data_IF_147739706647
#
_entry.id   IF_147739706647
#
_cell.length_a   1.000
_cell.length_b   1.000
_cell.length_c   1.000
_cell.angle_alpha   90.00
_cell.angle_beta   90.00
_cell.angle_gamma   90.00
#
_symmetry.space_group_name_H-M   'P 1'
#
loop_
_entity.id
_entity.type
_entity.pdbx_description
1 polymer ?
#
# COMPACT_ATOMS: atom_id res chain seq x y z
N UNK A 1 -36.02 3.08 2.09
CA UNK A 1 -35.21 2.55 2.74
C UNK A 1 -34.64 0.85 3.03
N UNK A 2 -33.64 0.43 1.41
CA UNK A 2 -33.38 -0.81 2.00
C UNK A 2 -32.13 -0.73 2.25
N UNK A 3 -31.85 -1.40 3.76
CA UNK A 3 -30.62 -1.68 4.35
C UNK A 3 -29.84 -2.57 4.25
N UNK A 4 -28.97 -2.36 2.57
CA UNK A 4 -28.05 -3.27 2.32
C UNK A 4 -27.25 -3.98 3.14
N UNK A 5 -27.95 -5.28 3.57
CA UNK A 5 -26.34 -6.77 4.10
C UNK A 5 -25.70 -6.43 3.69
N UNK A 6 -25.02 -5.68 4.39
CA UNK A 6 -23.10 -5.66 4.74
C UNK A 6 -22.59 -7.40 4.14
N UNK A 7 -22.42 -7.99 3.36
CA UNK A 7 -22.03 -9.31 3.90
C UNK A 7 -20.71 -9.12 4.24
N UNK A 8 -20.47 -9.66 5.70
CA UNK A 8 -19.38 -9.60 6.54
C UNK A 8 -18.25 -10.20 6.00
N UNK A 9 -18.59 -11.01 5.44
CA UNK A 9 -17.68 -12.99 5.16
C UNK A 9 -16.86 -12.10 3.74
N UNK A 10 -17.16 -10.67 2.68
CA UNK A 10 -16.78 -10.04 1.48
C UNK A 10 -15.48 -9.07 2.07
N UNK A 11 -15.52 -8.70 3.78
CA UNK A 11 -14.80 -7.67 4.01
C UNK A 11 -13.27 -8.14 3.89
N UNK A 12 -13.49 -9.27 4.88
CA UNK A 12 -11.96 -9.78 5.03
C UNK A 12 -11.36 -10.36 3.78
N UNK A 13 -11.95 -10.64 2.99
CA UNK A 13 -11.21 -11.16 1.81
C UNK A 13 -10.24 -9.93 1.26
N UNK A 14 -11.01 -8.67 0.60
CA UNK A 14 -10.68 -7.38 0.25
C UNK A 14 -9.69 -7.05 1.08
N UNK A 15 -9.65 -6.83 2.80
CA UNK A 15 -9.14 -5.92 3.80
C UNK A 15 -7.27 -6.80 3.50
N UNK A 16 -7.33 -8.60 2.79
CA UNK A 16 -6.17 -8.95 2.48
C UNK A 16 -5.58 -9.08 1.77
N UNK A 17 -6.66 -9.19 0.11
CA UNK A 17 -6.08 -9.15 -1.29
C UNK A 17 -5.71 -7.91 -1.58
N UNK A 18 -6.50 -6.62 -1.32
CA UNK A 18 -6.21 -5.45 -2.12
C UNK A 18 -4.63 -4.94 -1.67
N UNK A 19 -4.21 -5.27 0.07
CA UNK A 19 -2.75 -4.83 -0.10
C UNK A 19 -1.73 -5.69 -0.77
N UNK A 20 -2.13 -6.92 -0.79
CA UNK A 20 -1.08 -7.58 -1.96
C UNK A 20 -1.09 -7.67 -3.18
N UNK A 21 -1.85 -7.16 -3.70
CA UNK A 21 -2.26 -6.94 -5.26
C UNK A 21 -1.53 -5.31 -5.53
N UNK A 22 -1.94 -4.78 -4.92
CA UNK A 22 -1.12 -3.51 -4.38
C UNK A 22 0.58 -3.55 -4.59
N UNK A 23 0.97 -4.20 -3.23
CA UNK A 23 2.72 -3.91 -3.18
C UNK A 23 3.10 -4.80 -4.17
N UNK A 24 2.34 -5.80 -4.89
CA UNK A 24 3.29 -6.35 -6.13
C UNK A 24 2.94 -6.09 -7.51
N UNK A 25 1.77 -4.87 -7.50
CA UNK A 25 2.01 -3.50 -8.79
C UNK A 25 3.01 -2.33 -8.20
N UNK A 26 2.96 -1.86 -6.81
CA UNK A 26 3.62 -0.79 -6.96
C UNK A 26 4.89 -1.29 -6.01
N UNK A 27 5.13 -2.58 -5.47
CA UNK A 27 6.67 -2.62 -5.71
C UNK A 27 7.18 -3.33 -6.50
N UNK A 28 6.60 -4.90 -6.86
CA UNK A 28 7.22 -5.82 -7.91
C UNK A 28 7.13 -5.05 -9.04
N UNK A 29 6.42 -4.38 -9.56
CA UNK A 29 7.06 -4.03 -11.17
C UNK A 29 7.28 -2.19 -10.75
N UNK A 30 5.91 -1.09 -10.40
CA UNK A 30 6.23 0.16 -10.57
C UNK A 30 7.94 0.42 -10.00
N UNK A 31 8.13 0.25 -8.65
CA UNK A 31 9.19 1.23 -8.38
C UNK A 31 10.66 -0.27 -8.45
N UNK A 32 10.47 -1.40 -9.31
CA UNK A 32 11.62 -2.51 -9.83
C UNK A 32 11.97 -1.50 -11.39
N UNK A 33 10.78 -1.01 -11.77
CA UNK A 33 11.11 -0.30 -13.43
C UNK A 33 11.72 0.90 -13.25
N UNK A 34 11.46 1.72 -12.00
CA UNK A 34 11.84 3.16 -11.76
C UNK A 34 13.60 2.79 -11.35
N UNK A 35 13.95 1.48 -10.43
CA UNK A 35 15.56 0.99 -10.27
C UNK A 35 15.94 0.96 -11.14
N UNK A 36 15.26 0.64 -12.33
CA UNK A 36 15.87 -0.02 -13.50
C UNK A 36 16.64 2.16 -14.29
N UNK A 37 16.26 2.72 -13.57
CA UNK A 37 16.45 4.26 -14.83
C UNK A 37 16.95 5.47 -13.60
N UNK A 38 16.37 4.72 -12.42
CA UNK A 38 16.02 6.11 -11.25
C UNK A 38 17.36 5.72 -9.99
N UNK A 39 17.79 6.60 -9.24
CA UNK A 39 18.32 5.83 -8.18
C UNK A 39 17.39 5.50 -7.03
N UNK A 40 18.11 5.16 -5.77
CA UNK A 40 17.55 4.12 -4.96
C UNK A 40 16.26 5.25 -4.52
N UNK A 41 16.80 6.93 -3.79
CA UNK A 41 15.96 7.51 -2.80
C UNK A 41 14.93 8.26 -3.87
N UNK A 42 14.86 7.75 -5.38
CA UNK A 42 14.43 9.08 -6.31
C UNK A 42 13.15 8.02 -6.64
N UNK A 43 13.83 6.60 -6.69
CA UNK A 43 12.39 5.44 -6.86
C UNK A 43 11.82 5.14 -5.89
N UNK A 44 12.00 5.33 -4.70
CA UNK A 44 10.85 5.51 -3.60
C UNK A 44 10.27 6.51 -3.53
N UNK A 45 10.48 7.76 -3.56
CA UNK A 45 9.89 8.94 -3.64
C UNK A 45 8.66 8.59 -4.87
N UNK A 46 9.20 8.83 -6.48
CA UNK A 46 8.24 8.06 -6.89
C UNK A 46 7.29 7.38 -7.03
N UNK A 47 8.32 5.99 -6.61
CA UNK A 47 6.51 4.49 -6.21
C UNK A 47 5.70 4.99 -5.49
N UNK A 48 6.25 6.14 -4.34
CA UNK A 48 5.35 6.63 -2.70
C UNK A 48 4.03 7.32 -4.00
N UNK A 49 4.86 8.38 -4.16
CA UNK A 49 3.94 9.17 -4.83
C UNK A 49 2.99 8.92 -5.77
N UNK A 50 3.01 7.73 -6.94
CA UNK A 50 2.43 7.43 -7.82
C UNK A 50 1.21 6.35 -6.95
N UNK A 51 1.34 5.79 -5.99
CA UNK A 51 0.60 5.21 -4.69
C UNK A 51 0.02 6.17 -4.21
N UNK A 52 0.48 7.21 -3.72
CA UNK A 52 -0.84 7.93 -3.45
C UNK A 52 -1.62 8.89 -4.08
N UNK A 53 -1.19 9.02 -5.56
CA UNK A 53 -2.39 9.66 -6.12
C UNK A 53 -3.82 8.37 -6.75
N UNK A 54 -3.44 7.27 -6.58
CA UNK A 54 -4.24 6.49 -6.85
C UNK A 54 -5.12 6.05 -5.87
N UNK A 55 -4.71 6.64 -4.54
CA UNK A 55 -5.88 6.77 -3.59
C UNK A 55 -6.73 7.85 -3.12
N UNK A 56 -7.64 7.61 -2.79
CA UNK A 56 -8.95 9.26 -2.43
C UNK A 56 -7.85 10.35 -1.59
N UNK A 57 -8.14 11.54 -2.02
CA UNK A 57 -7.59 12.93 -1.82
C UNK A 57 -7.34 13.17 -0.08
N UNK A 58 -8.25 12.43 0.77
CA UNK A 58 -8.85 12.50 1.97
C UNK A 58 -7.42 11.68 2.88
N UNK A 59 -7.07 10.99 2.13
CA UNK A 59 -5.97 9.64 2.61
C UNK A 59 -4.68 9.98 1.73
N UNK A 60 -4.25 10.49 0.87
CA UNK A 60 -3.22 11.36 0.40
C UNK A 60 -1.51 11.21 1.16
N UNK A 61 -1.92 12.17 2.31
CA UNK A 61 -0.90 12.23 2.99
C UNK A 61 -0.34 10.65 3.94
N UNK A 62 -1.06 10.02 4.64
CA UNK A 62 -0.73 9.16 5.37
C UNK A 62 -0.54 7.72 4.21
N UNK A 63 -1.36 7.84 3.11
CA UNK A 63 -0.72 6.57 1.87
C UNK A 63 0.32 7.04 1.73
N UNK A 64 0.73 8.15 1.35
CA UNK A 64 1.94 8.39 1.08
C UNK A 64 3.20 8.52 1.66
N UNK A 65 3.31 8.46 2.88
CA UNK A 65 3.81 7.81 3.97
C UNK A 65 3.91 6.53 3.93
N UNK A 66 2.78 6.01 4.17
CA UNK A 66 2.91 4.27 3.95
C UNK A 66 3.77 3.62 2.44
N UNK A 67 3.62 4.44 1.23
CA UNK A 67 4.22 4.02 0.08
C UNK A 67 5.98 4.46 0.39
N UNK A 68 6.20 5.45 1.22
CA UNK A 68 7.63 5.26 1.13
C UNK A 68 8.04 4.41 2.12
N UNK A 69 7.63 4.22 3.50
CA UNK A 69 8.44 3.52 4.03
C UNK A 69 8.04 1.73 3.56
N UNK A 70 7.10 1.59 2.64
CA UNK A 70 6.77 0.40 1.99
C UNK A 70 7.98 0.12 0.82
N UNK A 71 8.42 0.87 -0.16
CA UNK A 71 9.53 1.36 -0.81
C UNK A 71 10.86 1.06 -0.29
N UNK A 72 10.85 1.73 0.79
CA UNK A 72 12.14 1.72 1.93
C UNK A 72 12.27 0.68 2.54
N UNK A 73 11.37 -0.24 3.22
CA UNK A 73 11.44 -1.41 2.95
C UNK A 73 11.61 -2.61 2.58
N UNK A 74 11.05 -2.54 1.12
CA UNK A 74 11.28 -3.39 0.02
C UNK A 74 12.73 -3.23 -0.73
N UNK A 75 13.31 -1.78 -0.67
CA UNK A 75 14.40 -1.88 -1.42
C UNK A 75 15.54 -2.61 -0.35
N UNK A 76 15.58 -2.14 0.80
CA UNK A 76 16.73 -3.15 1.76
C UNK A 76 16.19 -4.76 1.85
N UNK A 77 15.00 -5.20 1.90
CA UNK A 77 14.97 -6.60 1.90
C UNK A 77 14.52 -7.72 0.63
N UNK A 78 14.30 -6.63 -0.50
CA UNK A 78 14.06 -7.57 -1.85
C UNK A 78 13.05 -8.54 -1.56
N UNK A 79 12.35 -8.48 -0.16
CA UNK A 79 11.24 -8.95 -0.14
C UNK A 79 9.65 -8.55 -0.30
N UNK A 80 8.76 -8.81 -1.20
CA UNK A 80 7.25 -8.48 -1.03
C UNK A 80 6.52 -8.51 0.12
N UNK A 81 7.03 -9.60 0.95
CA UNK A 81 6.19 -9.85 2.73
C UNK A 81 6.50 -8.57 3.39
N UNK A 82 7.36 -8.63 3.49
CA UNK A 82 8.02 -7.04 4.28
C UNK A 82 7.47 -5.58 4.31
N UNK A 83 6.81 -5.01 2.72
CA UNK A 83 5.80 -4.36 3.15
C UNK A 83 4.36 -4.32 2.55
N UNK A 84 4.31 -5.89 2.70
CA UNK A 84 2.92 -6.34 2.79
C UNK A 84 2.54 -6.36 3.91
N UNK A 85 3.48 -6.86 5.14
CA UNK A 85 3.17 -6.96 6.47
C UNK A 85 3.00 -5.23 7.44
N UNK A 86 3.96 -4.31 6.75
CA UNK A 86 3.88 -3.50 7.00
C UNK A 86 2.89 -2.60 7.02
N UNK A 87 2.16 -2.85 5.62
CA UNK A 87 0.98 -2.28 5.02
C UNK A 87 -0.56 -3.23 6.12
N UNK A 88 -0.52 -4.12 6.01
CA UNK A 88 -1.48 -4.68 7.05
C UNK A 88 -1.27 -4.27 8.15
N UNK A 89 -0.42 -4.01 8.92
CA UNK A 89 -0.01 -3.24 10.61
C UNK A 89 -0.92 -1.67 10.17
N UNK A 90 -0.20 -1.25 9.23
CA UNK A 90 -1.24 0.25 9.14
C UNK A 90 -2.92 0.03 9.17
N UNK A 91 -3.44 -0.89 8.38
CA UNK A 91 -4.27 -0.61 7.88
C UNK A 91 -5.60 -1.30 9.17
N UNK A 92 -4.95 -2.46 10.20
CA UNK A 92 -5.23 -2.70 11.17
C UNK A 92 -4.82 -1.73 12.17
N UNK A 93 -4.22 -0.82 12.18
CA UNK A 93 -4.26 0.57 13.31
C UNK A 93 -5.46 1.49 12.67
N UNK A 94 -5.90 2.00 11.30
CA UNK A 94 -6.41 3.30 10.89
C UNK A 94 -7.60 2.29 11.39
N UNK A 95 -8.43 0.86 11.24
CA UNK A 95 -9.79 0.41 11.61
C UNK A 95 -9.48 0.46 13.17
N UNK A 96 -8.46 0.22 13.84
CA UNK A 96 -8.89 0.28 15.32
C UNK A 96 -9.31 1.54 15.90
N UNK A 97 -8.66 2.88 15.15
CA UNK A 97 -8.89 4.58 15.33
C UNK A 97 -10.32 4.82 14.80
N UNK A 98 -10.94 3.67 13.76
CA UNK A 98 -11.99 4.41 13.33
C UNK A 98 -13.32 3.64 13.97
N UNK A 99 -13.27 2.82 14.59
CA UNK A 99 -14.39 1.83 15.17
C UNK A 99 -14.23 2.26 16.73
#
# INVERSE_FOLDING_TARGET
MRKKRQNHGGRHTTLLAAPLFEEVIFRGMIYRGFRGTLSAPASIVASAALFAIVHPAVSTIPVFVLGLVAAFVFERTRLLIAPILAHMVYNAAVIAFQS
#
